data_IF_383008831399
#
_entry.id   IF_383008831399
#
_cell.length_a   1.000
_cell.length_b   1.000
_cell.length_c   1.000
_cell.angle_alpha   90.00
_cell.angle_beta   90.00
_cell.angle_gamma   90.00
#
_symmetry.space_group_name_H-M   'P 1'
#
loop_
_entity.id
_entity.type
_entity.pdbx_description
1 polymer ?
#
# COMPACT_ATOMS: atom_id res chain seq x y z
N UNK A 1 30.18 -11.91 -2.41
CA UNK A 1 30.31 -10.66 -2.65
C UNK A 1 30.29 -9.83 -1.34
N UNK A 2 30.47 -8.25 -1.29
CA UNK A 2 30.56 -7.50 0.07
C UNK A 2 29.08 -7.23 -0.19
N UNK A 3 28.56 -6.46 0.97
CA UNK A 3 27.22 -5.64 1.22
C UNK A 3 27.63 -4.64 1.20
N UNK A 4 26.94 -3.42 0.53
CA UNK A 4 27.05 -2.06 0.34
C UNK A 4 26.82 -1.14 1.96
N UNK A 5 26.17 -2.10 2.25
CA UNK A 5 25.63 -0.96 4.12
C UNK A 5 25.81 -1.51 5.19
N UNK A 6 26.80 -3.26 4.81
CA UNK A 6 27.75 -3.41 6.07
C UNK A 6 28.69 -4.26 6.11
N UNK A 7 29.27 -4.23 5.10
CA UNK A 7 30.30 -4.88 4.69
C UNK A 7 30.41 -6.18 4.50
N UNK A 8 29.40 -6.84 5.09
CA UNK A 8 29.55 -8.39 5.41
C UNK A 8 29.38 -9.14 3.73
N UNK A 9 28.99 -10.30 4.24
CA UNK A 9 28.84 -11.38 2.59
C UNK A 9 27.45 -12.11 2.35
N UNK A 10 27.62 -11.92 0.95
CA UNK A 10 26.15 -12.45 0.67
C UNK A 10 26.30 -13.54 -0.22
N UNK A 11 25.34 -14.29 0.65
CA UNK A 11 25.39 -15.68 0.05
C UNK A 11 23.99 -16.13 -0.98
N UNK A 12 24.57 -16.84 -1.84
CA UNK A 12 23.11 -17.61 -2.75
C UNK A 12 22.29 -18.08 -1.85
N UNK A 13 20.90 -17.60 -2.27
CA UNK A 13 19.70 -18.52 -1.34
C UNK A 13 18.78 -18.69 -2.55
N UNK A 14 18.22 -19.97 -2.18
CA UNK A 14 17.04 -20.18 -3.26
C UNK A 14 15.86 -20.27 -2.59
N UNK A 15 14.70 -19.71 -2.83
CA UNK A 15 13.88 -19.79 -1.63
C UNK A 15 12.39 -18.71 -2.37
N UNK A 16 11.20 -19.04 -1.56
CA UNK A 16 10.10 -18.11 -2.36
C UNK A 16 10.50 -16.66 -1.24
N UNK A 17 10.11 -15.50 -2.08
CA UNK A 17 10.20 -14.48 -1.28
C UNK A 17 8.63 -13.72 -1.41
N UNK A 18 8.87 -12.99 -0.08
CA UNK A 18 7.39 -12.58 0.27
C UNK A 18 7.53 -10.64 -0.34
N UNK A 19 6.98 -10.93 -1.14
CA UNK A 19 7.08 -9.33 -1.57
C UNK A 19 5.68 -8.20 -0.96
N UNK A 20 6.08 -7.30 -0.47
CA UNK A 20 4.95 -6.02 0.05
C UNK A 20 4.81 -5.11 -1.72
N UNK A 21 3.62 -4.92 -2.04
CA UNK A 21 3.66 -4.33 -3.00
C UNK A 21 2.61 -3.15 -2.61
N UNK A 22 2.68 -1.39 -3.29
CA UNK A 22 1.86 -0.66 -2.60
C UNK A 22 0.27 -0.77 -3.21
N UNK A 23 -0.10 -1.66 -4.58
CA UNK A 23 -0.92 -1.43 -5.21
C UNK A 23 -1.64 -2.61 -5.19
N UNK A 24 -0.93 -3.85 -5.30
CA UNK A 24 -1.37 -5.33 -5.13
C UNK A 24 -1.18 -5.64 -3.61
N UNK A 25 -0.68 -5.23 -2.89
CA UNK A 25 -1.02 -5.70 -1.30
C UNK A 25 0.51 -6.97 -1.28
N UNK A 26 0.48 -8.07 -0.61
CA UNK A 26 1.23 -9.10 -0.24
C UNK A 26 1.22 -10.22 -1.15
N UNK A 27 1.87 -10.75 -1.85
CA UNK A 27 2.29 -12.22 -2.73
C UNK A 27 3.59 -12.83 -2.62
N UNK A 28 3.47 -13.87 -2.72
CA UNK A 28 4.57 -14.52 -2.97
C UNK A 28 5.08 -14.87 -4.13
N UNK A 29 6.72 -14.89 -4.36
CA UNK A 29 7.09 -15.63 -5.88
C UNK A 29 7.55 -16.70 -5.31
N UNK A 30 7.73 -17.11 -7.15
CA UNK A 30 7.56 -18.49 -7.14
C UNK A 30 9.32 -18.66 -6.32
N UNK A 31 10.06 -19.61 -6.34
CA UNK A 31 11.46 -20.48 -5.72
C UNK A 31 12.52 -19.77 -6.79
N UNK A 32 13.45 -18.26 -6.43
CA UNK A 32 13.88 -17.94 -7.01
C UNK A 32 15.22 -17.58 -6.35
N UNK A 33 16.23 -17.27 -7.27
CA UNK A 33 17.63 -17.37 -6.63
C UNK A 33 17.82 -15.64 -6.53
N UNK A 34 18.38 -15.41 -4.64
CA UNK A 34 18.88 -14.27 -4.59
C UNK A 34 19.81 -14.07 -3.65
N UNK A 35 20.48 -12.95 -3.59
CA UNK A 35 21.89 -12.99 -2.51
C UNK A 35 21.14 -11.95 -1.05
N UNK A 36 21.53 -12.70 -0.22
CA UNK A 36 20.97 -12.37 1.12
C UNK A 36 22.48 -12.11 1.94
N UNK A 37 22.63 -10.94 2.40
CA UNK A 37 23.35 -10.49 3.42
C UNK A 37 23.53 -11.14 5.13
N UNK A 38 24.85 -11.98 5.44
CA UNK A 38 24.59 -12.48 6.17
C UNK A 38 24.73 -11.74 7.67
N UNK A 39 24.75 -10.59 7.49
CA UNK A 39 25.20 -9.65 8.23
C UNK A 39 23.71 -9.01 9.01
N UNK A 40 23.47 -8.39 7.63
CA UNK A 40 22.12 -7.13 8.05
C UNK A 40 21.26 -7.49 7.51
N UNK A 41 20.61 -9.02 6.90
CA UNK A 41 19.60 -9.68 5.86
C UNK A 41 19.60 -8.47 4.57
N UNK A 42 20.34 -7.32 4.21
CA UNK A 42 20.02 -7.14 3.09
C UNK A 42 19.54 -7.82 1.96
N UNK A 43 19.06 -7.67 0.79
CA UNK A 43 18.77 -8.65 -0.32
C UNK A 43 18.95 -8.25 -1.76
N UNK A 44 19.50 -8.52 -2.11
CA UNK A 44 19.97 -8.69 -3.45
C UNK A 44 19.45 -9.49 -5.15
N UNK A 45 18.49 -8.85 -5.76
CA UNK A 45 17.43 -9.32 -6.82
C UNK A 45 18.47 -9.97 -8.25
N UNK A 46 19.23 -11.03 -8.72
CA UNK A 46 19.53 -10.85 -9.37
C UNK A 46 18.99 -10.14 -10.76
N UNK A 47 19.26 -9.78 -12.06
CA UNK A 47 18.38 -9.35 -12.97
C UNK A 47 17.29 -10.67 -13.53
N UNK A 48 17.93 -11.62 -13.53
CA UNK A 48 16.50 -12.92 -13.69
C UNK A 48 15.79 -12.91 -13.02
N UNK A 49 16.20 -12.90 -11.83
CA UNK A 49 14.61 -13.01 -10.55
C UNK A 49 13.94 -11.76 -10.40
N UNK A 50 14.79 -10.64 -10.51
CA UNK A 50 13.87 -9.29 -10.44
C UNK A 50 13.03 -9.30 -11.82
N UNK A 51 13.35 -9.92 -13.07
CA UNK A 51 12.31 -9.52 -14.25
C UNK A 51 11.01 -10.55 -13.53
N UNK A 52 10.75 -11.70 -13.37
CA UNK A 52 10.40 -12.99 -13.15
C UNK A 52 9.21 -12.19 -11.86
N UNK A 53 9.85 -12.03 -10.86
CA UNK A 53 8.97 -10.91 -9.84
C UNK A 53 8.00 -9.58 -10.51
N UNK A 54 9.03 -9.01 -11.34
CA UNK A 54 7.90 -8.53 -12.24
C UNK A 54 7.38 -8.65 -13.19
N UNK A 55 7.15 -10.18 -13.40
CA UNK A 55 5.92 -10.64 -14.35
C UNK A 55 4.90 -11.07 -13.61
N UNK A 56 5.17 -11.56 -12.77
CA UNK A 56 4.42 -12.22 -11.63
C UNK A 56 3.36 -11.12 -11.35
N UNK A 57 4.26 -10.01 -10.68
CA UNK A 57 3.88 -8.89 -9.99
C UNK A 57 1.94 -8.20 -11.50
N UNK A 58 2.86 -8.06 -12.32
CA UNK A 58 1.73 -7.64 -13.42
C UNK A 58 0.90 -8.56 -13.98
N UNK A 59 0.89 -10.24 -13.78
CA UNK A 59 0.12 -11.03 -14.06
C UNK A 59 -0.96 -10.40 -13.11
N UNK A 60 -0.74 -10.78 -11.52
CA UNK A 60 -2.07 -10.35 -11.15
C UNK A 60 -2.57 -9.31 -10.69
N UNK A 61 -1.77 -8.03 -10.66
CA UNK A 61 -2.29 -6.75 -11.57
C UNK A 61 -3.42 -6.68 -12.51
N UNK A 62 -3.18 -7.53 -13.88
CA UNK A 62 -4.31 -7.83 -14.38
C UNK A 62 -4.77 -8.63 -14.18
N UNK A 63 -4.95 -9.68 -13.34
CA UNK A 63 -6.09 -10.35 -12.65
C UNK A 63 -6.67 -9.37 -11.61
N UNK A 64 -6.71 -8.78 -11.10
CA UNK A 64 -7.53 -7.85 -10.34
C UNK A 64 -7.68 -6.29 -10.96
N UNK A 65 -6.98 -6.28 -12.39
CA UNK A 65 -8.29 -5.35 -12.84
C UNK A 65 -9.34 -5.76 -14.21
N UNK A 66 -9.44 -7.63 -14.19
CA UNK A 66 -10.23 -7.84 -15.02
C UNK A 66 -11.09 -8.29 -14.13
N UNK A 67 -10.65 -8.43 -13.20
CA UNK A 67 -12.11 -8.84 -12.08
C UNK A 67 -13.11 -7.55 -11.64
N UNK A 68 -12.57 -6.75 -12.44
CA UNK A 68 -13.36 -5.18 -12.22
C UNK A 68 -14.55 -5.17 -12.79
N UNK A 69 -15.53 -5.06 -13.16
CA UNK A 69 -16.85 -4.48 -13.43
C UNK A 69 -16.40 -3.66 -15.00
N UNK A 70 -16.99 -3.85 -16.12
CA UNK A 70 -16.71 -3.39 -17.73
C UNK A 70 -16.86 -1.98 -17.45
N UNK A 71 -17.85 -1.51 -16.69
CA UNK A 71 -18.40 -0.03 -16.69
C UNK A 71 -17.87 0.79 -15.96
N UNK A 72 -16.50 0.06 -15.25
CA UNK A 72 -15.89 1.03 -14.39
C UNK A 72 -14.64 0.88 -15.25
N UNK A 73 -14.90 1.21 -16.27
CA UNK A 73 -13.51 1.48 -17.46
C UNK A 73 -14.14 2.35 -18.50
N UNK A 74 -12.73 3.28 -18.88
CA UNK A 74 -13.72 3.88 -20.21
C UNK A 74 -12.61 3.97 -21.52
N UNK A 75 -12.78 3.90 -22.38
CA UNK A 75 -12.35 3.87 -23.38
C UNK A 75 -10.98 4.96 -23.85
N UNK A 76 -10.20 5.01 -24.65
CA UNK A 76 -9.31 5.48 -24.57
C UNK A 76 -9.69 7.10 -25.60
N UNK A 77 -10.65 7.10 -25.92
CA UNK A 77 -11.44 8.25 -26.47
C UNK A 77 -11.97 8.96 -25.13
N UNK A 78 -12.95 8.36 -24.43
CA UNK A 78 -13.22 8.63 -22.78
C UNK A 78 -12.29 9.12 -21.88
N UNK A 79 -10.95 8.34 -22.01
CA UNK A 79 -9.63 9.07 -21.32
C UNK A 79 -9.36 10.30 -21.44
N UNK A 80 -9.21 10.58 -23.35
CA UNK A 80 -8.67 11.85 -23.66
C UNK A 80 -9.68 13.02 -23.00
N UNK A 81 -11.19 12.60 -23.25
CA UNK A 81 -11.84 13.93 -23.23
C UNK A 81 -11.90 14.00 -21.93
N UNK A 82 -11.97 12.95 -20.09
CA UNK A 82 -11.60 13.52 -18.72
C UNK A 82 -10.37 14.32 -18.76
N UNK A 83 -9.41 13.62 -19.29
CA UNK A 83 -7.87 14.44 -19.64
C UNK A 83 -7.91 15.78 -20.08
N UNK A 84 -8.78 16.39 -21.13
CA UNK A 84 -8.86 17.63 -21.85
C UNK A 84 -7.45 17.34 -22.94
N UNK A 85 -7.02 16.09 -23.33
CA UNK A 85 -5.99 15.88 -24.05
C UNK A 85 -6.47 15.10 -25.61
N UNK A 86 -5.74 15.53 -26.84
CA UNK A 86 -5.70 14.53 -27.79
C UNK A 86 -6.17 12.99 -27.63
N UNK A 87 -6.29 12.10 -28.07
CA UNK A 87 -6.26 11.15 -28.55
C UNK A 87 -4.63 10.48 -28.63
N UNK A 88 -4.04 11.31 -29.24
CA UNK A 88 -2.86 11.53 -29.87
C UNK A 88 -2.08 11.75 -28.82
N UNK A 89 -1.78 12.56 -28.01
CA UNK A 89 -1.48 12.92 -27.06
C UNK A 89 -0.97 12.04 -25.76
N UNK A 90 -2.73 11.70 -25.68
CA UNK A 90 -2.59 10.21 -24.85
C UNK A 90 -2.23 8.86 -24.73
N UNK A 91 -1.70 8.86 -25.94
CA UNK A 91 -0.82 7.78 -26.45
C UNK A 91 0.77 7.83 -26.34
N UNK A 92 1.18 9.23 -26.46
CA UNK A 92 2.58 9.40 -26.34
C UNK A 92 3.04 9.81 -25.27
N UNK A 93 1.74 10.19 -24.24
CA UNK A 93 2.37 10.53 -22.71
C UNK A 93 3.10 9.76 -22.02
N UNK A 94 4.57 10.12 -21.61
CA UNK A 94 5.34 9.88 -21.28
C UNK A 94 4.89 8.98 -19.93
N UNK A 95 3.71 9.31 -19.26
CA UNK A 95 3.46 9.33 -17.95
C UNK A 95 2.58 8.07 -17.70
N UNK A 96 1.95 7.84 -18.95
CA UNK A 96 0.63 7.47 -18.99
C UNK A 96 1.28 6.14 -19.60
N UNK A 97 2.06 5.64 -20.33
CA UNK A 97 3.18 4.64 -20.66
C UNK A 97 3.71 4.02 -19.67
N UNK A 98 3.89 5.03 -18.76
CA UNK A 98 4.61 4.22 -17.85
C UNK A 98 4.09 3.90 -16.40
N UNK A 99 2.63 3.80 -16.68
CA UNK A 99 1.64 3.07 -15.98
C UNK A 99 1.15 4.31 -14.43
N UNK A 100 1.17 5.20 -14.92
CA UNK A 100 0.45 5.61 -13.78
C UNK A 100 -1.17 6.06 -13.77
N UNK A 101 -1.82 5.72 -14.75
CA UNK A 101 -3.03 4.87 -15.19
C UNK A 101 -3.07 3.85 -15.08
N UNK A 102 -3.84 3.05 -14.29
CA UNK A 102 -4.34 1.72 -14.66
C UNK A 102 -5.22 1.26 -15.67
N UNK A 103 -4.49 0.17 -16.64
CA UNK A 103 -5.20 0.48 -17.81
C UNK A 103 -5.39 -1.50 -17.94
N UNK A 104 -6.09 -2.06 -19.09
CA UNK A 104 -6.03 -3.63 -19.18
C UNK A 104 -6.72 -3.70 -21.13
N UNK A 105 -6.58 -4.93 -20.87
CA UNK A 105 -7.05 -4.84 -22.49
C UNK A 105 -8.17 -5.88 -22.30
N UNK A 106 -9.52 -5.00 -23.24
CA UNK A 106 -11.02 -5.83 -22.98
C UNK A 106 -10.64 -6.62 -24.73
N UNK A 107 -11.03 -7.54 -25.33
CA UNK A 107 -11.23 -7.84 -26.61
C UNK A 107 -9.76 -6.96 -27.52
N UNK A 108 -8.94 -7.08 -27.34
CA UNK A 108 -7.54 -6.28 -27.88
C UNK A 108 -7.60 -5.09 -27.83
N UNK A 109 -8.43 -4.35 -27.14
CA UNK A 109 -8.32 -2.67 -26.83
C UNK A 109 -8.14 -2.64 -25.57
N UNK A 110 -7.33 -1.74 -25.70
CA UNK A 110 -7.08 -0.55 -24.23
C UNK A 110 -8.10 -0.17 -23.73
N UNK A 111 -8.28 -0.09 -22.37
CA UNK A 111 -9.70 0.64 -21.36
C UNK A 111 -8.75 0.69 -20.58
N UNK A 112 -8.87 1.64 -19.91
CA UNK A 112 -8.42 2.56 -18.35
C UNK A 112 -9.75 2.54 -17.06
N UNK A 113 -9.20 2.14 -16.32
CA UNK A 113 -9.89 2.28 -14.99
C UNK A 113 -10.39 3.54 -14.96
N UNK A 114 -11.80 3.46 -14.80
CA UNK A 114 -12.13 5.34 -14.55
C UNK A 114 -11.47 6.27 -13.80
N UNK A 115 -11.96 5.42 -12.37
CA UNK A 115 -11.39 6.40 -11.04
C UNK A 115 -9.90 6.91 -11.26
N UNK A 116 -8.86 5.60 -11.85
CA UNK A 116 -7.37 6.06 -11.62
C UNK A 116 -7.76 7.38 -12.73
N UNK A 117 -8.48 7.25 -14.14
CA UNK A 117 -7.65 8.14 -14.95
C UNK A 117 -8.20 9.80 -14.24
N UNK A 118 -9.52 9.74 -13.33
CA UNK A 118 -9.99 10.74 -12.46
C UNK A 118 -8.96 11.36 -11.34
N UNK A 119 -8.33 10.26 -10.61
CA UNK A 119 -7.19 10.63 -9.64
C UNK A 119 -6.11 11.13 -10.67
N UNK A 120 -5.40 10.51 -11.57
CA UNK A 120 -4.29 11.30 -12.79
C UNK A 120 -4.39 12.99 -12.60
N UNK A 121 -6.07 12.98 -13.35
CA UNK A 121 -6.29 14.45 -13.32
C UNK A 121 -6.32 15.58 -12.47
N UNK A 122 -6.49 14.93 -11.44
CA UNK A 122 -5.92 15.66 -9.77
C UNK A 122 -5.04 15.90 -9.65
N UNK A 123 -4.35 14.59 -9.32
CA UNK A 123 -2.81 14.71 -9.19
C UNK A 123 -1.65 14.10 -9.59
N UNK A 124 -2.20 13.97 -10.47
CA UNK A 124 -0.93 13.54 -12.02
C UNK A 124 -0.41 12.22 -11.54
N UNK A 125 -1.25 11.38 -10.89
CA UNK A 125 -0.66 10.02 -10.60
C UNK A 125 -2.20 9.47 -10.11
N UNK A 126 -2.43 8.44 -11.21
CA UNK A 126 -4.13 7.07 -11.11
C UNK A 126 -3.66 6.17 -10.45
N UNK A 127 -2.57 5.94 -9.61
CA UNK A 127 -2.49 4.77 -9.44
C UNK A 127 -3.27 4.94 -7.62
N UNK A 128 -3.58 3.85 -7.18
CA UNK A 128 -4.12 3.60 -5.71
C UNK A 128 -4.03 1.97 -5.53
N UNK A 129 -3.75 1.74 -3.89
CA UNK A 129 -4.59 0.36 -3.94
C UNK A 129 -5.59 -0.81 -3.93
N UNK A 130 -5.08 -1.41 -4.99
CA UNK A 130 -6.60 -1.93 -5.58
C UNK A 130 -6.75 -3.36 -4.81
N UNK A 131 -6.61 -3.81 -3.63
CA UNK A 131 -6.54 -5.27 -3.00
C UNK A 131 -8.13 -4.31 -2.04
N UNK A 132 -8.02 -3.43 -1.55
CA UNK A 132 -8.96 -2.85 -0.69
C UNK A 132 -10.33 -3.27 -1.59
N UNK A 133 -10.76 -2.88 -2.58
CA UNK A 133 -11.63 -3.07 -3.46
C UNK A 133 -12.13 -4.76 -3.39
N UNK A 134 -11.08 -5.72 -3.16
CA UNK A 134 -11.82 -6.93 -3.68
C UNK A 134 -12.88 -7.71 -2.70
N UNK A 135 -12.54 -6.89 -1.30
CA UNK A 135 -13.24 -7.17 0.16
C UNK A 135 -14.30 -7.07 -0.04
N UNK A 136 -15.09 -5.81 -0.93
CA UNK A 136 -16.47 -5.35 -1.20
C UNK A 136 -16.46 -3.92 0.03
N UNK A 137 -15.38 -3.74 0.35
CA UNK A 137 -15.24 -2.46 1.31
C UNK A 137 -14.91 -1.33 0.31
N UNK A 138 -16.30 -0.74 -0.06
CA UNK A 138 -16.22 0.32 -0.80
C UNK A 138 -15.88 1.42 -0.94
N UNK A 139 -14.41 1.75 -1.09
CA UNK A 139 -13.81 2.90 -0.45
C UNK A 139 -14.19 4.20 -1.06
N UNK A 140 -15.75 4.43 -1.58
CA UNK A 140 -15.91 5.44 -2.59
C UNK A 140 -16.09 6.53 -1.37
N UNK A 141 -15.75 6.56 0.07
CA UNK A 141 -16.10 7.40 0.67
C UNK A 141 -14.98 7.60 1.65
N UNK A 142 -13.52 6.66 1.60
CA UNK A 142 -12.74 7.23 1.78
C UNK A 142 -12.26 8.18 1.29
N UNK A 143 -12.23 9.39 2.16
CA UNK A 143 -10.95 10.85 2.36
C UNK A 143 -9.65 10.72 1.67
N UNK A 144 -8.97 9.99 0.38
CA UNK A 144 -7.67 10.10 0.51
C UNK A 144 -7.57 11.61 0.61
N UNK A 145 -6.88 11.50 2.01
CA UNK A 145 -6.00 12.51 2.50
C UNK A 145 -4.44 12.19 1.76
N UNK A 146 -4.38 13.04 0.68
CA UNK A 146 -2.58 12.86 -0.06
C UNK A 146 -1.72 12.60 0.97
N UNK A 147 -1.09 11.46 1.16
CA UNK A 147 -0.06 11.33 1.52
C UNK A 147 1.22 12.20 0.98
N UNK A 148 1.04 13.81 1.33
CA UNK A 148 2.56 13.80 1.46
C UNK A 148 3.17 13.12 1.23
N UNK A 149 4.40 13.39 -0.21
CA UNK A 149 5.49 12.35 -0.10
C UNK A 149 6.48 13.33 1.06
N UNK A 150 6.47 12.68 2.32
CA UNK A 150 7.76 12.80 2.80
C UNK A 150 9.02 12.29 2.28
N UNK A 151 9.67 13.28 1.43
CA UNK A 151 11.09 12.86 1.46
C UNK A 151 11.47 12.09 2.69
N UNK A 152 12.17 11.67 2.88
CA UNK A 152 12.77 11.03 4.15
C UNK A 152 14.22 11.86 4.12
N UNK A 153 13.73 13.26 4.45
CA UNK A 153 15.01 13.86 4.94
C UNK A 153 15.56 13.06 6.79
N UNK A 154 16.71 11.79 5.98
CA UNK A 154 17.79 11.80 7.96
C UNK A 154 17.47 12.40 8.30
N UNK A 155 16.63 12.26 9.35
CA UNK A 155 16.56 13.11 10.35
C UNK A 155 17.77 12.71 11.53
N UNK A 156 19.13 13.36 11.67
CA UNK A 156 19.99 13.17 12.57
C UNK A 156 19.64 13.68 13.53
N UNK A 157 19.42 12.04 14.17
CA UNK A 157 19.36 12.71 15.43
C UNK A 157 20.43 12.67 16.68
N UNK A 158 20.47 13.42 17.26
CA UNK A 158 21.33 14.28 18.17
C UNK A 158 21.60 12.98 19.17
N UNK A 159 22.92 12.28 19.53
CA UNK A 159 23.23 11.21 20.31
C UNK A 159 22.98 11.85 22.05
N UNK A 160 22.85 12.93 21.75
CA UNK A 160 22.54 12.92 23.29
C UNK A 160 20.95 13.41 24.23
N UNK A 161 19.72 13.04 23.17
CA UNK A 161 18.67 13.07 23.81
C UNK A 161 18.35 11.74 24.47
N UNK A 162 17.96 12.48 25.73
CA UNK A 162 17.72 11.46 27.03
C UNK A 162 16.20 11.38 26.99
N UNK A 163 15.37 10.62 27.08
CA UNK A 163 14.45 9.81 27.05
C UNK A 163 14.07 10.07 28.45
N UNK A 164 12.95 10.76 29.07
CA UNK A 164 12.50 11.08 30.48
C UNK A 164 12.01 9.33 30.11
N UNK A 165 12.08 8.72 31.61
CA UNK A 165 11.54 7.49 31.88
C UNK A 165 10.31 7.76 33.18
N UNK A 166 9.53 7.14 32.87
CA UNK A 166 8.30 6.68 33.95
C UNK A 166 7.21 7.47 33.60
N UNK A 167 5.90 6.90 32.96
CA UNK A 167 4.53 7.63 33.59
C UNK A 167 3.64 6.21 33.09
N UNK A 168 3.44 5.31 34.01
CA UNK A 168 2.51 4.15 34.00
C UNK A 168 0.87 4.76 34.01
N UNK A 169 0.13 4.04 32.85
CA UNK A 169 -1.13 4.18 32.36
C UNK A 169 -1.86 3.10 32.85
N UNK A 170 -2.72 3.57 33.88
CA UNK A 170 -3.93 2.76 34.64
C UNK A 170 -4.79 2.19 32.83
N UNK A 171 -5.38 0.88 32.75
CA UNK A 171 -6.06 0.33 32.12
C UNK A 171 -7.68 0.14 32.17
N UNK A 172 -8.10 0.92 31.54
CA UNK A 172 -9.81 0.92 31.54
C UNK A 172 -10.37 -0.56 30.62
N UNK A 173 -10.85 -1.14 31.17
CA UNK A 173 -11.79 -2.20 30.09
C UNK A 173 -13.02 -2.14 29.39
N UNK A 174 -12.49 -1.93 28.30
CA UNK A 174 -13.82 -1.91 27.25
C UNK A 174 -14.35 -2.81 26.41
N UNK A 175 -15.75 -2.32 26.14
CA UNK A 175 -16.59 -3.48 26.54
C UNK A 175 -16.71 -3.97 25.09
N UNK A 176 -16.02 -5.16 24.13
CA UNK A 176 -16.02 -5.39 23.01
C UNK A 176 -17.00 -6.25 22.07
N UNK A 177 -17.64 -5.40 21.44
CA UNK A 177 -18.48 -6.39 20.25
C UNK A 177 -17.91 -7.07 19.23
N UNK A 178 -18.61 -8.41 19.73
CA UNK A 178 -18.45 -9.44 18.44
C UNK A 178 -18.91 -9.50 16.97
N UNK A 179 -17.88 -9.60 15.37
CA UNK A 179 -19.15 -9.75 14.46
C UNK A 179 -18.62 -11.12 14.36
N UNK A 180 -18.95 -11.87 14.15
CA UNK A 180 -19.41 -13.43 13.44
C UNK A 180 -19.26 -13.19 11.74
N UNK A 181 -18.44 -13.65 10.91
CA UNK A 181 -18.37 -13.96 9.53
C UNK A 181 -18.03 -15.30 9.18
N UNK A 182 -19.64 -15.61 8.42
CA UNK A 182 -18.85 -16.94 7.69
C UNK A 182 -18.59 -16.69 5.98
N UNK A 183 -17.64 -18.13 6.31
CA UNK A 183 -17.03 -18.17 4.95
C UNK A 183 -16.82 -19.53 4.73
N UNK A 184 -17.76 -19.81 4.38
CA UNK A 184 -17.76 -21.60 4.08
C UNK A 184 -18.16 -22.25 5.43
N UNK A 185 -17.56 -23.64 5.64
CA UNK A 185 -17.59 -24.56 6.56
C UNK A 185 -16.99 -23.71 8.05
N UNK A 186 -16.01 -22.59 7.63
CA UNK A 186 -15.15 -22.59 8.91
C UNK A 186 -15.83 -20.72 9.50
N UNK A 187 -16.08 -20.94 10.68
CA UNK A 187 -16.32 -20.06 11.48
C UNK A 187 -15.15 -18.80 11.76
N UNK A 188 -14.85 -17.61 11.63
CA UNK A 188 -13.98 -16.92 12.31
C UNK A 188 -14.36 -15.91 12.81
N UNK A 189 -13.89 -15.76 14.20
CA UNK A 189 -14.53 -14.72 15.12
C UNK A 189 -13.09 -13.51 15.08
N UNK A 190 -14.04 -12.30 15.10
CA UNK A 190 -12.97 -11.23 15.01
C UNK A 190 -13.07 -10.03 16.41
N UNK A 191 -12.57 -9.65 17.25
CA UNK A 191 -13.03 -8.30 17.85
C UNK A 191 -12.13 -7.25 17.15
N UNK A 192 -13.12 -6.49 16.91
CA UNK A 192 -13.10 -4.83 16.30
C UNK A 192 -12.87 -4.03 17.64
N UNK A 193 -11.35 -3.71 17.79
CA UNK A 193 -11.50 -2.34 18.60
C UNK A 193 -11.78 -1.50 18.35
N UNK A 194 -12.43 -0.35 19.27
CA UNK A 194 -12.79 0.82 18.63
C UNK A 194 -11.86 1.40 18.90
N UNK A 195 -11.25 2.43 18.58
CA UNK A 195 -9.68 3.15 18.88
C UNK A 195 -10.26 5.15 18.72
N UNK A 196 -11.88 5.06 18.48
CA UNK A 196 -12.50 6.18 18.28
C UNK A 196 -12.24 7.19 19.74
N UNK A 197 -12.31 6.23 20.68
CA UNK A 197 -13.03 6.81 21.84
C UNK A 197 -11.54 7.87 22.68
N UNK A 198 -11.09 8.86 22.44
CA UNK A 198 -10.31 9.86 23.29
C UNK A 198 -10.13 9.58 24.80
N UNK A 199 -8.91 9.67 24.89
CA UNK A 199 -8.82 9.00 26.52
C UNK A 199 -9.26 10.42 27.65
N UNK A 200 -10.43 10.41 28.27
CA UNK A 200 -11.16 11.22 29.25
C UNK A 200 -9.99 11.72 30.31
N UNK A 201 -9.77 12.76 29.91
CA UNK A 201 -8.06 13.44 30.65
C UNK A 201 -9.38 13.82 32.10
N UNK A 202 -9.03 13.32 33.28
CA UNK A 202 -9.45 13.58 34.31
C UNK A 202 -8.64 14.76 35.32
N UNK A 203 -8.93 15.95 34.88
CA UNK A 203 -8.28 17.27 36.06
C UNK A 203 -8.53 17.05 37.26
N UNK A 204 -6.91 17.26 38.36
CA UNK A 204 -7.18 16.90 39.76
C UNK A 204 -7.53 18.38 40.09
N UNK A 205 -8.75 18.57 40.27
CA UNK A 205 -9.06 19.81 41.23
C UNK A 205 -8.46 19.85 42.61
N UNK A 206 -7.33 21.04 42.75
CA UNK A 206 -6.68 20.55 44.07
C UNK A 206 -7.21 22.00 44.78
N UNK A 207 -7.97 21.61 45.54
CA UNK A 207 -9.05 22.74 46.19
C UNK A 207 -7.99 23.16 47.55
N UNK A 208 -7.05 24.39 47.73
CA UNK A 208 -6.20 24.68 48.54
C UNK A 208 -7.27 25.65 49.45
N UNK A 209 -7.47 25.21 50.67
CA UNK A 209 -8.42 25.64 51.53
C UNK A 209 -7.49 27.06 52.24
N UNK A 210 -8.03 27.70 52.57
CA UNK A 210 -7.21 28.97 53.67
C UNK A 210 -8.19 29.11 54.86
N UNK A 211 -6.71 28.85 56.29
CA UNK A 211 -7.16 28.57 57.38
C UNK A 211 -5.98 30.04 57.85
#
# INVERSE_FOLDING_TARGET
MKCSECSGEYKITRDALEINDDYIGKFFTDIIDYYKCTSCNDTLLPSKSAKSIEEKRKKILNDILQSFPIKDFVSSTEASDILNISRQALHKHRRIRNGLIFNTSFGGKTVYLRESVLLYKQKEDGRFPLVLNIIGVNIANIHYMPMQRNTLKSVYTDPNYIIPTSGSIPYSSHSASSINIIIGLQQLTYTLIDTTKEPYIMEAGGNYGRS
#
